data_IF_842088026157
#
_entry.id   IF_842088026157
#
_cell.length_a   1.000
_cell.length_b   1.000
_cell.length_c   1.000
_cell.angle_alpha   90.00
_cell.angle_beta   90.00
_cell.angle_gamma   90.00
#
_symmetry.space_group_name_H-M   'P 1'
#
loop_
_entity.id
_entity.type
_entity.pdbx_description
1 polymer ?
#
# COMPACT_ATOMS: atom_id res chain seq x y z
N UNK A 1 81.70 28.76 -12.39
CA UNK A 1 82.68 28.56 -13.54
C UNK A 1 83.13 27.65 -14.31
N UNK A 2 82.75 27.56 -15.46
CA UNK A 2 82.68 27.16 -16.63
C UNK A 2 81.79 27.74 -17.61
N UNK A 3 82.35 27.63 -18.91
CA UNK A 3 82.45 28.27 -20.06
C UNK A 3 81.25 28.12 -21.01
N UNK A 4 81.08 29.60 -21.70
CA UNK A 4 79.96 29.75 -22.81
C UNK A 4 80.46 28.98 -24.53
N UNK A 5 78.96 28.57 -24.90
CA UNK A 5 78.62 28.46 -26.54
C UNK A 5 77.45 29.11 -26.62
N UNK A 6 77.95 30.13 -27.32
CA UNK A 6 76.73 30.42 -28.49
C UNK A 6 76.40 29.51 -29.88
N UNK A 7 75.81 29.44 -30.40
CA UNK A 7 75.10 28.50 -31.49
C UNK A 7 73.46 29.53 -32.18
N UNK A 8 73.65 30.07 -33.21
CA UNK A 8 72.62 31.23 -33.65
C UNK A 8 71.25 30.51 -34.01
N UNK A 9 70.43 31.20 -33.65
CA UNK A 9 68.94 30.06 -33.96
C UNK A 9 68.97 30.02 -35.96
N UNK A 10 68.59 28.91 -36.89
CA UNK A 10 68.02 28.75 -37.83
C UNK A 10 67.05 28.53 -38.34
N UNK A 11 66.36 28.89 -39.17
CA UNK A 11 64.90 29.06 -38.82
C UNK A 11 64.37 27.48 -39.25
N UNK A 12 63.28 27.30 -39.18
CA UNK A 12 62.50 26.36 -39.14
C UNK A 12 61.58 26.58 -39.73
N UNK A 13 61.42 26.11 -41.40
CA UNK A 13 60.58 26.09 -42.48
C UNK A 13 59.20 25.80 -41.97
N UNK A 14 58.23 26.78 -41.90
CA UNK A 14 56.90 25.80 -42.05
C UNK A 14 56.47 24.54 -42.83
N UNK A 15 56.15 23.48 -42.43
CA UNK A 15 55.78 22.28 -43.01
C UNK A 15 54.22 22.56 -43.55
N UNK A 16 53.71 23.45 -44.96
CA UNK A 16 52.78 23.28 -45.23
C UNK A 16 51.94 21.88 -45.65
N UNK A 17 51.04 21.38 -44.72
CA UNK A 17 50.39 20.76 -44.44
C UNK A 17 49.32 20.80 -43.34
N UNK A 18 48.44 21.71 -43.37
CA UNK A 18 47.22 21.93 -43.01
C UNK A 18 46.22 21.59 -44.39
N UNK A 19 46.02 20.23 -43.93
CA UNK A 19 44.49 19.78 -45.01
C UNK A 19 43.40 20.25 -44.88
N UNK A 20 42.72 20.81 -45.68
CA UNK A 20 41.40 21.41 -45.45
C UNK A 20 40.37 19.63 -45.92
N UNK A 21 40.35 19.60 -44.38
CA UNK A 21 39.11 18.24 -44.10
C UNK A 21 38.52 18.13 -43.00
N UNK A 22 38.44 19.27 -42.79
CA UNK A 22 37.68 19.65 -41.49
C UNK A 22 36.09 20.05 -41.50
N UNK A 23 35.55 20.58 -42.76
CA UNK A 23 33.89 21.23 -43.03
C UNK A 23 32.91 20.61 -43.06
N UNK A 24 33.38 19.30 -43.90
CA UNK A 24 32.23 18.19 -44.23
C UNK A 24 31.81 17.32 -42.73
N UNK A 25 32.88 16.77 -42.35
CA UNK A 25 32.41 15.75 -41.25
C UNK A 25 31.82 16.53 -39.29
N UNK A 26 31.54 17.54 -39.69
CA UNK A 26 31.38 18.51 -38.66
C UNK A 26 29.58 18.69 -38.81
N UNK A 27 29.34 19.10 -39.59
CA UNK A 27 27.34 19.24 -40.11
C UNK A 27 27.16 17.54 -39.36
N UNK A 28 27.67 16.68 -40.37
CA UNK A 28 26.99 15.62 -40.21
C UNK A 28 26.85 15.13 -38.59
N UNK A 29 27.86 15.15 -37.92
CA UNK A 29 27.78 15.07 -36.59
C UNK A 29 27.19 15.66 -35.82
N UNK A 30 26.83 17.02 -36.45
CA UNK A 30 26.13 18.24 -35.24
C UNK A 30 24.48 17.44 -35.36
N UNK A 31 24.13 17.19 -36.52
CA UNK A 31 22.43 16.68 -37.50
C UNK A 31 22.30 15.28 -36.67
N UNK A 32 23.40 14.30 -36.32
CA UNK A 32 23.13 13.05 -35.62
C UNK A 32 22.89 13.03 -33.91
N UNK A 33 23.79 14.47 -33.64
CA UNK A 33 23.86 14.88 -31.52
C UNK A 33 22.28 15.49 -31.75
N UNK A 34 22.16 16.21 -32.67
CA UNK A 34 20.78 16.85 -32.21
C UNK A 34 19.70 15.54 -32.49
N UNK A 35 19.85 14.78 -33.42
CA UNK A 35 18.93 13.54 -33.63
C UNK A 35 18.61 13.38 -32.32
N UNK A 36 20.26 12.65 -31.52
CA UNK A 36 20.06 11.73 -30.32
C UNK A 36 19.37 12.61 -29.29
N UNK A 37 19.67 13.75 -28.79
CA UNK A 37 18.85 14.84 -27.66
C UNK A 37 17.60 15.18 -28.04
N UNK A 38 17.16 14.49 -29.23
CA UNK A 38 15.97 14.78 -29.76
C UNK A 38 15.14 13.49 -29.29
N UNK A 39 15.45 12.51 -29.71
CA UNK A 39 15.16 11.13 -29.61
C UNK A 39 15.40 10.84 -27.63
N UNK A 40 16.38 11.17 -27.24
CA UNK A 40 16.54 11.28 -25.74
C UNK A 40 15.35 11.76 -25.19
N UNK A 41 14.98 12.99 -25.59
CA UNK A 41 13.89 14.41 -24.85
C UNK A 41 12.39 13.39 -25.35
N UNK A 42 12.27 13.09 -26.04
CA UNK A 42 11.34 12.31 -26.63
C UNK A 42 10.73 11.16 -25.52
N UNK A 43 12.16 9.76 -25.17
CA UNK A 43 12.13 9.15 -24.52
C UNK A 43 11.69 9.36 -22.97
N UNK A 44 12.62 10.37 -22.21
CA UNK A 44 12.18 10.74 -21.25
C UNK A 44 11.02 11.66 -21.12
N UNK A 45 10.49 12.54 -21.78
CA UNK A 45 8.66 12.55 -22.12
C UNK A 45 8.23 11.58 -22.05
N UNK A 46 7.93 10.83 -22.16
CA UNK A 46 6.93 9.34 -22.53
C UNK A 46 7.52 8.48 -21.17
N UNK A 47 8.61 8.41 -20.50
CA UNK A 47 9.01 7.67 -19.30
C UNK A 47 8.16 8.63 -18.40
N UNK A 48 8.06 10.45 -17.94
CA UNK A 48 7.57 11.18 -17.07
C UNK A 48 6.36 11.03 -17.45
N UNK A 49 5.78 11.36 -18.73
CA UNK A 49 3.90 10.91 -19.18
C UNK A 49 3.51 9.12 -18.66
N UNK A 50 4.44 7.66 -18.32
CA UNK A 50 3.59 6.86 -18.06
C UNK A 50 3.98 6.91 -16.62
N UNK A 51 5.05 7.09 -16.05
CA UNK A 51 5.00 7.42 -14.24
C UNK A 51 3.26 8.36 -13.60
N UNK A 52 3.27 9.38 -14.47
CA UNK A 52 2.13 10.40 -14.05
C UNK A 52 0.90 9.21 -14.10
N UNK A 53 0.61 8.68 -15.54
CA UNK A 53 -0.43 7.97 -16.00
C UNK A 53 -0.11 6.92 -14.65
N UNK A 54 0.76 5.92 -14.31
CA UNK A 54 0.83 4.83 -12.99
C UNK A 54 0.27 5.96 -11.88
N UNK A 55 0.95 6.71 -11.25
CA UNK A 55 0.63 7.69 -10.53
C UNK A 55 -0.97 7.54 -10.53
N UNK A 56 -1.67 7.97 -11.35
CA UNK A 56 -3.33 8.26 -11.56
C UNK A 56 -4.15 7.14 -11.28
N UNK A 57 -2.96 6.03 -11.68
CA UNK A 57 -4.05 4.37 -11.89
C UNK A 57 -3.51 4.23 -10.71
N UNK A 58 -2.74 4.19 -9.97
CA UNK A 58 -2.87 3.90 -7.83
C UNK A 58 -3.84 4.57 -7.42
N UNK A 59 -3.80 5.99 -7.67
CA UNK A 59 -4.79 6.85 -7.09
C UNK A 59 -5.94 6.18 -6.92
N UNK A 60 -6.86 5.96 -8.42
CA UNK A 60 -7.94 5.14 -8.57
C UNK A 60 -8.20 3.90 -7.70
N UNK A 61 -7.04 3.00 -8.35
CA UNK A 61 -6.94 1.75 -7.42
C UNK A 61 -7.30 1.61 -5.74
N UNK A 62 -6.15 2.72 -5.28
CA UNK A 62 -6.54 2.91 -3.61
C UNK A 62 -8.25 3.75 -3.27
N UNK A 63 -8.54 4.36 -3.84
CA UNK A 63 -9.79 4.90 -4.04
C UNK A 63 -10.84 4.23 -3.97
N UNK A 64 -10.72 3.39 -5.04
CA UNK A 64 -11.46 1.93 -5.48
C UNK A 64 -11.57 0.93 -4.25
N UNK A 65 -10.64 0.71 -3.83
CA UNK A 65 -10.34 -0.13 -2.21
C UNK A 65 -10.70 0.42 -1.27
N UNK A 66 -10.30 1.92 -0.91
CA UNK A 66 -10.64 1.89 -0.17
C UNK A 66 -12.75 2.03 0.40
N UNK A 67 -13.63 2.33 -1.14
CA UNK A 67 -14.90 2.31 -1.28
C UNK A 67 -14.88 0.78 -1.03
N UNK A 68 -14.36 -0.27 -1.35
CA UNK A 68 -14.70 -1.56 -0.76
C UNK A 68 -14.75 -2.00 0.15
N UNK A 69 -13.49 -1.29 1.16
CA UNK A 69 -12.80 -1.67 2.36
C UNK A 69 -14.09 -1.44 3.29
N UNK A 70 -14.72 -0.20 3.09
CA UNK A 70 -16.24 0.62 3.92
C UNK A 70 -16.99 -0.33 3.46
N UNK A 71 -17.52 -1.26 2.46
CA UNK A 71 -18.49 -1.33 1.85
C UNK A 71 -18.28 -3.23 2.84
N UNK A 72 -17.27 -3.86 2.69
CA UNK A 72 -17.25 -5.39 3.26
C UNK A 72 -17.05 -4.82 4.51
N UNK A 73 -16.78 -4.25 5.66
CA UNK A 73 -16.49 -4.20 6.81
C UNK A 73 -17.93 -3.95 7.54
N UNK A 74 -18.68 -3.12 6.56
CA UNK A 74 -20.17 -2.58 7.38
C UNK A 74 -20.89 -4.22 7.29
N UNK A 75 -20.35 -5.02 6.24
CA UNK A 75 -21.27 -6.64 5.97
C UNK A 75 -20.66 -7.50 7.32
N UNK A 76 -18.90 -7.60 7.41
CA UNK A 76 -18.50 -8.68 7.76
C UNK A 76 -18.81 -9.02 9.46
N UNK A 77 -19.26 -7.36 10.01
CA UNK A 77 -19.45 -8.02 11.53
C UNK A 77 -20.87 -8.50 11.64
N UNK A 78 -21.66 -8.29 11.13
CA UNK A 78 -23.08 -8.85 11.03
C UNK A 78 -22.79 -9.99 10.74
N UNK A 79 -22.39 -10.34 9.45
CA UNK A 79 -22.41 -11.97 8.56
C UNK A 79 -21.74 -12.45 9.75
N UNK A 80 -20.39 -11.85 10.19
CA UNK A 80 -19.78 -12.55 11.03
C UNK A 80 -20.61 -13.74 12.32
N UNK A 81 -21.65 -12.34 12.56
CA UNK A 81 -22.51 -12.76 13.93
C UNK A 81 -23.45 -13.46 13.57
N UNK A 82 -23.79 -13.72 12.61
CA UNK A 82 -24.87 -14.57 11.98
C UNK A 82 -24.40 -15.62 11.39
N UNK A 83 -23.52 -15.97 11.35
CA UNK A 83 -22.87 -17.30 11.07
C UNK A 83 -22.28 -17.94 12.29
N UNK A 84 -21.77 -17.08 12.97
CA UNK A 84 -21.88 -17.70 14.61
C UNK A 84 -22.92 -18.09 15.44
N UNK A 85 -23.68 -17.22 15.17
CA UNK A 85 -25.06 -17.89 15.57
C UNK A 85 -25.72 -19.45 14.84
N UNK A 86 -25.65 -19.43 13.84
CA UNK A 86 -26.13 -20.75 12.89
C UNK A 86 -25.11 -21.71 13.72
N UNK A 87 -24.17 -21.63 13.44
CA UNK A 87 -23.35 -22.66 13.86
C UNK A 87 -23.29 -23.00 15.66
N UNK A 88 -23.48 -22.16 15.92
CA UNK A 88 -23.54 -22.68 17.98
C UNK A 88 -24.93 -23.00 18.34
N UNK A 89 -26.21 -22.08 17.29
CA UNK A 89 -27.65 -23.08 17.03
C UNK A 89 -28.13 -23.21 16.56
N UNK A 90 -27.42 -24.71 15.65
CA UNK A 90 -27.38 -24.98 14.39
C UNK A 90 -28.70 -26.12 15.16
N UNK A 91 -28.40 -27.21 16.29
CA UNK A 91 -29.36 -27.78 16.83
C UNK A 91 -30.36 -26.97 17.89
N UNK A 92 -30.30 -26.31 18.01
CA UNK A 92 -30.73 -25.00 18.74
C UNK A 92 -30.36 -24.91 20.56
N UNK A 93 -31.19 -24.66 21.35
CA UNK A 93 -30.98 -24.17 22.76
C UNK A 93 -30.37 -25.23 23.37
N UNK A 94 -29.08 -25.47 24.21
CA UNK A 94 -29.19 -27.08 24.69
C UNK A 94 -28.74 -26.86 26.14
N UNK A 95 -29.91 -27.16 26.60
CA UNK A 95 -29.83 -27.00 28.47
C UNK A 95 -29.27 -28.23 29.08
N UNK A 96 -29.37 -29.59 28.48
CA UNK A 96 -28.46 -30.55 29.40
C UNK A 96 -26.91 -30.38 29.70
N UNK A 97 -26.44 -29.67 28.33
CA UNK A 97 -24.89 -29.61 28.20
C UNK A 97 -24.57 -28.32 28.97
N UNK A 98 -23.82 -28.25 30.10
CA UNK A 98 -23.82 -27.13 30.68
C UNK A 98 -22.50 -26.22 30.09
N UNK A 99 -21.86 -26.27 29.58
CA UNK A 99 -20.23 -26.15 28.69
C UNK A 99 -21.02 -25.53 27.51
N UNK A 100 -21.61 -26.46 26.77
CA UNK A 100 -22.62 -25.82 25.72
C UNK A 100 -23.67 -24.62 25.91
N UNK A 101 -24.53 -24.55 27.07
CA UNK A 101 -25.27 -23.65 27.50
C UNK A 101 -24.49 -22.28 27.82
N UNK A 102 -22.71 -22.80 28.26
CA UNK A 102 -22.84 -21.57 29.19
C UNK A 102 -22.06 -20.45 27.88
N UNK A 103 -21.14 -21.42 26.64
CA UNK A 103 -21.03 -20.62 25.55
C UNK A 103 -21.84 -19.86 24.83
N UNK A 104 -23.36 -20.77 24.60
CA UNK A 104 -24.59 -20.09 24.09
C UNK A 104 -24.67 -18.68 24.66
N UNK A 105 -25.15 -18.93 25.86
CA UNK A 105 -25.14 -17.16 26.92
C UNK A 105 -24.23 -15.99 27.20
N UNK A 106 -23.12 -17.04 27.00
CA UNK A 106 -21.87 -16.03 26.76
C UNK A 106 -22.03 -15.21 25.29
N UNK A 107 -22.46 -15.77 24.19
CA UNK A 107 -22.10 -15.34 22.96
C UNK A 107 -23.83 -14.05 22.49
N UNK A 108 -24.87 -14.62 23.46
CA UNK A 108 -26.11 -13.98 23.46
C UNK A 108 -25.50 -12.82 23.90
N UNK A 109 -25.08 -13.16 25.31
CA UNK A 109 -24.70 -11.41 26.06
C UNK A 109 -23.75 -10.95 25.28
N UNK A 110 -22.91 -11.30 24.36
CA UNK A 110 -21.59 -10.61 23.16
C UNK A 110 -22.33 -9.59 22.91
N UNK A 111 -23.38 -10.49 21.78
CA UNK A 111 -24.23 -9.79 20.45
C UNK A 111 -25.32 -9.23 20.76
N UNK A 112 -25.97 -9.51 22.04
CA UNK A 112 -27.21 -8.66 22.13
C UNK A 112 -27.14 -7.67 23.22
N UNK A 113 -27.96 -6.77 23.16
CA UNK A 113 -28.47 -5.46 24.52
C UNK A 113 -29.00 -5.84 25.76
N UNK A 114 -28.59 -5.36 26.40
CA UNK A 114 -28.80 -5.81 27.94
C UNK A 114 -30.25 -5.69 27.63
N UNK A 115 -30.85 -4.68 27.41
CA UNK A 115 -32.30 -4.01 27.61
C UNK A 115 -33.48 -5.09 26.36
N UNK A 116 -32.63 -6.38 25.85
CA UNK A 116 -33.94 -6.82 25.28
C UNK A 116 -34.73 -6.89 25.29
N UNK A 117 -36.07 -6.52 24.94
CA UNK A 117 -37.56 -6.87 25.26
C UNK A 117 -37.82 -8.25 24.04
N UNK A 118 -38.24 -8.95 24.96
CA UNK A 118 -38.93 -10.47 23.86
C UNK A 118 -40.07 -10.36 24.31
N UNK A 119 -41.14 -10.30 23.42
CA UNK A 119 -42.65 -10.88 24.00
C UNK A 119 -43.00 -9.78 24.96
N UNK A 120 -42.82 -8.44 24.90
CA UNK A 120 -43.05 -6.86 25.98
C UNK A 120 -43.02 -7.78 27.54
N UNK A 121 -41.73 -8.49 27.88
CA UNK A 121 -40.97 -8.75 28.91
C UNK A 121 -39.68 -8.44 28.88
N UNK A 122 -38.94 -7.83 29.57
CA UNK A 122 -37.61 -7.31 29.63
C UNK A 122 -37.06 -8.50 30.41
N UNK A 123 -36.46 -8.87 29.28
CA UNK A 123 -35.43 -10.38 30.14
C UNK A 123 -33.85 -9.55 30.28
N UNK A 124 -34.33 -9.03 31.42
CA UNK A 124 -32.27 -9.20 31.90
C UNK A 124 -31.91 -10.25 31.98
N UNK A 125 -30.99 -10.61 31.21
CA UNK A 125 -29.81 -11.56 31.12
C UNK A 125 -29.04 -11.32 32.33
N UNK A 126 -29.74 -11.84 34.15
CA UNK A 126 -29.36 -11.90 35.06
C UNK A 126 -27.75 -12.27 35.19
N UNK A 127 -27.17 -10.87 35.56
CA UNK A 127 -25.73 -10.76 36.32
C UNK A 127 -26.14 -12.10 37.21
N UNK A 128 -25.67 -13.19 37.14
CA UNK A 128 -24.99 -14.07 38.31
C UNK A 128 -24.18 -13.40 38.91
N UNK A 129 -24.26 -12.14 39.62
CA UNK A 129 -23.14 -11.97 40.98
C UNK A 129 -23.06 -13.05 41.80
N UNK A 130 -21.55 -13.27 42.13
CA UNK A 130 -21.91 -14.69 43.44
C UNK A 130 -22.08 -13.33 44.59
N UNK A 131 -23.08 -13.77 45.52
CA UNK A 131 -23.40 -13.02 46.72
C UNK A 131 -22.18 -13.27 48.08
N UNK A 132 -21.54 -12.63 48.16
CA UNK A 132 -20.52 -12.71 49.44
C UNK A 132 -21.50 -12.54 50.61
N UNK A 133 -22.07 -13.53 50.87
CA UNK A 133 -22.21 -14.06 52.55
C UNK A 133 -22.87 -15.59 52.33
N UNK A 134 -21.76 -15.81 52.54
CA UNK A 134 -22.12 -17.62 53.19
C UNK A 134 -22.28 -17.21 54.98
N UNK A 135 -23.38 -17.45 55.26
CA UNK A 135 -23.46 -17.60 57.26
C UNK A 135 -24.45 -18.81 56.80
N UNK A 136 -23.74 -19.94 56.96
CA UNK A 136 -24.61 -20.67 57.93
C UNK A 136 -25.45 -20.22 59.23
N UNK A 137 -26.42 -20.70 59.47
CA UNK A 137 -26.52 -20.98 60.54
C UNK A 137 -27.75 -22.20 60.58
N UNK A 138 -27.93 -23.09 61.72
CA UNK A 138 -27.89 -23.69 62.06
C UNK A 138 -29.24 -24.49 61.73
#
# INVERSE_FOLDING_TARGET
>A
MYTAASSSPSPVVPTRGRQHRGAKGTSKSKLSQQRYRDQKREHLEHLENDVQQLHRNIARCEGQLEVLRVSVCSHDGALHTAAEFFSLFRHGYHVPRPDLKQRQDAFLRSVMRPDLVIMNEVHLLLCHTPTPNGIFSN
#
